data_IF_418816798577
#
_entry.id   IF_418816798577
#
_cell.length_a   1.000
_cell.length_b   1.000
_cell.length_c   1.000
_cell.angle_alpha   90.00
_cell.angle_beta   90.00
_cell.angle_gamma   90.00
#
_symmetry.space_group_name_H-M   'P 1'
#
loop_
_entity.id
_entity.type
_entity.pdbx_description
1 polymer ?
#
# COMPACT_ATOMS: atom_id res chain seq x y z
N UNK A 1 6.66 -2.16 -6.34
CA UNK A 1 7.10 -1.15 -7.06
C UNK A 1 7.98 -0.59 -6.09
N UNK A 2 9.37 0.10 -6.58
CA UNK A 2 10.14 0.70 -5.61
C UNK A 2 10.86 1.97 -6.39
N UNK A 3 11.14 2.72 -5.81
CA UNK A 3 11.51 4.40 -6.01
C UNK A 3 12.34 5.12 -4.76
N UNK A 4 13.17 5.77 -4.96
CA UNK A 4 13.90 6.27 -3.86
C UNK A 4 13.64 8.51 -4.15
N UNK A 5 13.28 8.87 -4.93
CA UNK A 5 12.14 10.13 -4.73
C UNK A 5 11.47 10.03 -6.11
N UNK A 6 10.21 10.13 -5.00
CA UNK A 6 8.92 10.00 -5.91
C UNK A 6 7.77 9.21 -5.14
N UNK A 7 6.49 9.72 -5.23
CA UNK A 7 5.22 9.10 -4.51
C UNK A 7 5.30 8.04 -5.42
N UNK A 8 4.17 6.71 -4.54
CA UNK A 8 3.62 5.38 -5.65
C UNK A 8 2.06 5.60 -5.76
N UNK A 9 1.40 6.02 -6.38
CA UNK A 9 -0.18 5.88 -6.29
C UNK A 9 -0.42 4.68 -7.19
N UNK A 10 -1.07 3.96 -7.00
CA UNK A 10 -1.85 2.97 -7.94
C UNK A 10 -3.34 3.24 -7.54
N UNK A 11 -3.71 2.99 -8.54
CA UNK A 11 -5.35 3.17 -9.22
C UNK A 11 -6.13 1.77 -9.01
N UNK A 12 -6.49 0.56 -8.49
CA UNK A 12 -6.70 -0.22 -8.55
C UNK A 12 -8.71 -0.49 -9.02
N UNK A 13 -8.88 -1.93 -9.00
CA UNK A 13 -10.04 -2.16 -8.76
C UNK A 13 -11.01 -1.91 -7.73
N UNK A 14 -12.01 -1.82 -7.93
CA UNK A 14 -12.68 -1.85 -6.16
C UNK A 14 -13.03 -3.44 -5.91
N UNK A 15 -12.81 -4.50 -6.42
CA UNK A 15 -13.11 -6.00 -6.22
C UNK A 15 -11.32 -6.79 -6.49
N UNK A 16 -9.99 -5.65 -6.21
CA UNK A 16 -8.70 -5.63 -5.87
C UNK A 16 -8.46 -6.85 -4.62
N UNK A 17 -7.90 -7.58 -4.46
CA UNK A 17 -7.55 -9.04 -3.41
C UNK A 17 -6.04 -8.89 -3.54
N UNK A 18 -5.72 -8.90 -2.35
CA UNK A 18 -4.03 -8.97 -2.65
C UNK A 18 -3.47 -8.94 -0.99
N UNK A 19 -1.86 -9.67 -0.73
CA UNK A 19 -1.42 -8.97 0.42
C UNK A 19 -0.69 -7.93 0.52
N UNK A 20 -0.92 -6.70 1.30
CA UNK A 20 -0.34 -5.42 0.52
C UNK A 20 1.13 -5.28 1.45
N UNK A 21 1.93 -4.89 1.12
CA UNK A 21 3.04 -4.78 1.98
C UNK A 21 3.37 -3.05 1.20
N UNK A 22 3.53 -2.51 2.25
CA UNK A 22 3.75 -1.05 1.80
C UNK A 22 5.01 -0.42 2.86
N UNK A 23 6.00 0.20 2.62
CA UNK A 23 7.26 0.80 3.22
C UNK A 23 7.38 2.11 2.88
N UNK A 24 7.63 3.10 3.67
CA UNK A 24 8.26 4.18 3.24
C UNK A 24 9.23 4.90 3.98
N UNK A 25 10.18 5.60 4.17
CA UNK A 25 10.99 6.36 5.41
C UNK A 25 10.66 7.71 5.77
N UNK A 26 10.29 8.74 4.76
CA UNK A 26 10.23 10.09 4.94
C UNK A 26 8.99 10.07 3.71
N UNK A 27 7.64 10.15 4.45
CA UNK A 27 6.31 10.26 4.00
C UNK A 27 5.09 9.22 4.99
N UNK A 28 3.87 9.02 3.81
CA UNK A 28 2.37 8.70 4.65
C UNK A 28 2.33 7.56 3.11
N UNK A 29 1.11 6.51 4.10
CA UNK A 29 0.72 5.49 3.44
C UNK A 29 -0.37 5.90 3.59
N UNK A 30 -1.39 6.10 2.29
CA UNK A 30 -2.65 5.91 2.24
C UNK A 30 -3.55 4.90 1.55
N UNK A 31 -4.89 4.52 2.20
CA UNK A 31 -5.54 3.51 1.23
C UNK A 31 -6.70 3.56 1.87
N UNK A 32 -7.70 3.67 0.00
CA UNK A 32 -8.84 3.27 0.57
C UNK A 32 -9.99 2.36 0.34
N UNK A 33 -8.70 0.81 0.49
CA UNK A 33 -9.34 -0.49 0.59
C UNK A 33 -9.44 -0.76 1.92
N UNK A 34 -10.45 -1.15 2.72
CA UNK A 34 -10.61 -2.14 3.94
C UNK A 34 -9.22 -3.03 3.75
N UNK A 35 -8.67 -2.83 4.85
CA UNK A 35 -7.33 -4.06 5.42
C UNK A 35 -7.65 -4.92 6.78
N UNK A 36 -7.42 -5.74 6.29
CA UNK A 36 -6.92 -6.23 7.55
C UNK A 36 -5.76 -6.76 8.22
N UNK A 37 -4.93 -5.76 9.30
CA UNK A 37 -4.12 -5.55 9.26
C UNK A 37 -3.31 -6.63 9.84
N UNK A 38 -1.88 -7.48 9.50
CA UNK A 38 -1.15 -8.04 10.69
C UNK A 38 0.07 -7.14 11.06
N UNK A 39 0.33 -7.48 12.22
CA UNK A 39 1.11 -6.69 13.04
C UNK A 39 0.92 -5.47 13.27
N UNK A 40 2.38 -4.68 12.69
CA UNK A 40 2.16 -3.19 13.23
C UNK A 40 1.67 -2.52 11.82
N UNK A 41 0.39 -1.68 12.42
CA UNK A 41 0.36 -0.27 11.52
C UNK A 41 0.79 0.78 12.00
N UNK A 42 1.40 1.74 10.92
CA UNK A 42 1.33 3.27 11.58
C UNK A 42 1.76 4.10 10.21
N UNK A 43 2.10 5.25 10.16
CA UNK A 43 1.88 6.37 9.03
C UNK A 43 3.45 5.58 7.96
N UNK A 44 4.70 4.67 8.50
CA UNK A 44 5.34 4.37 7.34
C UNK A 44 5.24 2.63 7.18
N UNK A 45 4.94 2.33 7.47
CA UNK A 45 4.45 1.06 7.44
C UNK A 45 3.45 0.30 7.13
N UNK A 46 2.59 -0.45 6.25
CA UNK A 46 1.55 -1.17 6.19
C UNK A 46 1.93 -2.67 5.58
N UNK A 47 1.13 -3.39 6.52
CA UNK A 47 1.17 -4.81 6.12
C UNK A 47 -0.21 -5.20 6.75
N UNK A 48 -0.95 -6.00 5.71
CA UNK A 48 -2.24 -6.36 5.29
C UNK A 48 -2.98 -6.84 4.51
N UNK A 49 -3.95 -7.57 4.85
CA UNK A 49 -5.14 -8.27 3.81
C UNK A 49 -5.88 -7.73 2.82
N UNK A 50 -5.89 -6.91 1.73
CA UNK A 50 -7.09 -6.54 0.77
C UNK A 50 -8.01 -7.67 0.46
N UNK A 51 -9.04 -7.69 0.69
CA UNK A 51 -10.27 -8.38 0.14
C UNK A 51 -9.96 -9.80 0.42
N UNK A 52 -10.06 -11.17 -0.16
CA UNK A 52 -9.42 -12.59 0.26
C UNK A 52 -8.11 -12.49 0.07
N UNK A 53 -7.20 -11.49 -0.16
CA UNK A 53 -6.06 -11.70 0.03
C UNK A 53 -5.30 -12.57 -1.29
N UNK A 54 -4.11 -13.04 -1.42
CA UNK A 54 -4.05 -13.98 -2.62
C UNK A 54 -2.11 -13.60 -3.02
N UNK A 55 -2.22 -13.01 -3.69
CA UNK A 55 -0.66 -12.59 -4.43
C UNK A 55 -0.34 -11.12 -4.13
N UNK A 56 1.15 -11.38 -3.68
CA UNK A 56 1.50 -10.26 -2.74
C UNK A 56 2.09 -8.92 -3.75
N UNK A 57 1.83 -7.75 -3.04
CA UNK A 57 1.76 -6.64 -3.84
C UNK A 57 2.61 -5.48 -2.96
N UNK A 58 3.79 -5.40 -2.95
CA UNK A 58 4.90 -5.24 -2.43
C UNK A 58 5.63 -3.31 -3.01
N UNK A 59 5.48 -2.90 -2.34
CA UNK A 59 5.48 -1.21 -2.41
C UNK A 59 6.75 -0.42 -1.66
N UNK A 60 7.79 -0.10 -1.84
CA UNK A 60 8.74 0.78 -0.77
C UNK A 60 9.07 2.47 -1.68
N UNK A 61 9.13 2.77 -1.13
CA UNK A 61 9.88 4.58 -1.25
C UNK A 61 10.50 4.79 -0.39
N UNK A 62 11.68 5.45 -0.21
CA UNK A 62 12.32 6.21 0.50
C UNK A 62 12.11 8.08 0.66
N UNK A 63 11.64 8.72 -0.20
CA UNK A 63 10.95 9.88 -0.37
C UNK A 63 9.83 9.72 -1.12
N UNK A 64 9.09 9.80 -0.61
CA UNK A 64 7.38 10.54 -1.22
C UNK A 64 6.19 9.14 -0.12
N UNK A 65 5.01 9.43 -0.26
CA UNK A 65 3.43 9.16 -0.13
C UNK A 65 3.05 7.35 -0.81
N UNK A 66 3.15 6.53 -0.35
CA UNK A 66 2.09 5.53 -1.21
C UNK A 66 0.75 5.55 -1.24
N UNK A 67 -0.20 5.86 -1.96
CA UNK A 67 -1.84 5.81 -2.30
C UNK A 67 -2.10 4.92 -3.01
N UNK A 68 -3.08 3.71 -2.12
CA UNK A 68 -3.70 2.96 -3.17
C UNK A 68 -5.23 3.72 -3.27
N UNK A 69 -5.68 4.24 -4.54
CA UNK A 69 -7.19 4.35 -4.41
C UNK A 69 -7.72 3.31 -4.95
N UNK A 70 -9.26 3.49 -5.29
CA UNK A 70 -10.06 2.83 -6.01
C UNK A 70 -10.13 3.41 -7.90
N UNK A 71 -9.84 3.19 -8.72
CA UNK A 71 -9.84 3.56 -10.13
C UNK A 71 -11.66 3.31 -10.45
N UNK A 72 -12.00 4.65 -10.82
CA UNK A 72 -13.13 4.73 -11.21
C UNK A 72 -13.68 4.36 -12.39
#
# INVERSE_FOLDING_TARGET
FHTVNGGITLELPATFSAEVRAETVNGDIETEFPLTVTGRFGPRHLRGTVGNGGRELDLGTVNGSIRLRKAT
#
